data_IF_718942916790
#
_entry.id   IF_718942916790
#
_cell.length_a   1.000
_cell.length_b   1.000
_cell.length_c   1.000
_cell.angle_alpha   90.00
_cell.angle_beta   90.00
_cell.angle_gamma   90.00
#
_symmetry.space_group_name_H-M   'P 1'
#
loop_
_entity.id
_entity.type
_entity.pdbx_description
1 polymer ?
#
# COMPACT_ATOMS: atom_id res chain seq x y z
N UNK A 1 49.20 59.40 -15.72
CA UNK A 1 50.79 59.32 -15.37
C UNK A 1 50.37 57.70 -14.07
N UNK A 2 51.71 57.10 -13.75
CA UNK A 2 51.68 56.12 -12.61
C UNK A 2 50.62 56.02 -11.65
N UNK A 3 50.29 54.70 -11.00
CA UNK A 3 50.68 53.48 -11.21
C UNK A 3 51.11 53.61 -9.38
N UNK A 4 50.47 52.53 -8.92
CA UNK A 4 50.81 51.53 -7.48
C UNK A 4 50.06 51.38 -6.80
N UNK A 5 49.79 49.78 -6.32
CA UNK A 5 49.19 48.88 -5.37
C UNK A 5 50.37 48.43 -4.74
N UNK A 6 50.25 48.26 -3.32
CA UNK A 6 49.93 46.40 -3.41
C UNK A 6 49.56 46.33 -1.94
N UNK A 7 49.59 45.09 -1.70
CA UNK A 7 49.39 44.21 -0.33
C UNK A 7 50.41 43.56 -0.10
N UNK A 8 50.45 42.16 1.02
CA UNK A 8 49.57 42.09 1.98
C UNK A 8 50.48 42.55 3.48
N UNK A 9 51.12 41.69 4.04
CA UNK A 9 50.86 40.16 4.20
C UNK A 9 50.09 39.15 5.58
N UNK A 10 50.50 38.33 5.98
CA UNK A 10 49.72 37.61 6.53
C UNK A 10 51.29 36.43 7.43
N UNK A 11 51.01 36.01 8.59
CA UNK A 11 51.73 35.08 9.60
C UNK A 11 51.52 34.49 10.59
N UNK A 12 51.62 33.66 11.53
CA UNK A 12 51.01 32.42 11.99
C UNK A 12 51.45 32.31 13.27
N UNK A 13 51.45 31.03 13.99
CA UNK A 13 52.15 29.93 14.98
C UNK A 13 52.03 30.99 16.20
N UNK A 14 51.35 30.26 17.45
CA UNK A 14 51.95 28.65 17.89
C UNK A 14 51.35 28.34 19.27
N UNK A 15 50.26 27.85 19.42
CA UNK A 15 50.40 26.93 21.22
C UNK A 15 49.92 27.55 22.16
N UNK A 16 49.29 27.02 23.46
CA UNK A 16 48.87 25.91 24.10
C UNK A 16 48.11 25.71 24.94
N UNK A 17 47.29 24.97 25.33
CA UNK A 17 47.05 23.16 25.64
C UNK A 17 45.82 22.59 25.99
N UNK A 18 45.32 21.65 25.96
CA UNK A 18 44.56 20.82 26.43
C UNK A 18 43.45 19.66 26.14
N UNK A 19 44.33 18.77 26.09
CA UNK A 19 43.63 17.63 26.38
C UNK A 19 42.06 16.38 26.51
N UNK A 20 41.36 15.89 25.63
CA UNK A 20 40.43 15.01 26.14
C UNK A 20 40.49 13.76 24.90
N UNK A 21 40.63 12.56 25.40
CA UNK A 21 40.71 11.83 23.96
C UNK A 21 39.17 11.22 24.00
N UNK A 22 38.51 11.35 22.81
CA UNK A 22 37.97 10.26 22.15
C UNK A 22 38.28 8.79 21.05
N UNK A 23 37.82 7.96 21.14
CA UNK A 23 38.13 7.03 20.63
C UNK A 23 37.96 6.81 18.66
N UNK A 24 39.13 6.37 18.14
CA UNK A 24 38.74 6.65 16.76
C UNK A 24 38.02 5.29 16.21
N UNK A 25 36.57 5.47 16.15
CA UNK A 25 35.89 4.72 15.28
C UNK A 25 36.49 4.58 13.88
N UNK A 26 36.95 3.70 13.64
CA UNK A 26 37.18 3.29 12.00
C UNK A 26 35.61 3.14 11.29
N UNK A 27 35.23 4.19 10.82
CA UNK A 27 34.55 3.98 9.67
C UNK A 27 34.75 3.36 8.89
N UNK A 28 34.29 1.68 8.78
CA UNK A 28 34.86 1.32 7.00
C UNK A 28 33.73 1.42 6.23
N UNK A 29 34.06 2.46 5.24
CA UNK A 29 33.29 2.81 3.86
C UNK A 29 32.79 1.22 3.46
N UNK A 30 31.94 0.89 3.60
CA UNK A 30 31.55 -0.34 2.95
C UNK A 30 31.06 0.55 1.31
N UNK A 31 31.85 0.78 0.16
CA UNK A 31 31.46 0.77 -0.83
C UNK A 31 30.26 -0.18 -1.66
N UNK A 32 29.24 0.06 -1.09
CA UNK A 32 28.00 -0.35 -1.55
C UNK A 32 27.76 -0.35 -3.19
N UNK A 33 28.04 -0.79 -4.19
CA UNK A 33 27.78 -0.73 -5.23
C UNK A 33 26.09 -0.35 -5.52
N UNK A 34 26.29 1.29 -5.84
CA UNK A 34 25.11 1.93 -5.76
C UNK A 34 24.24 0.94 -7.14
N UNK A 35 24.40 0.40 -7.86
CA UNK A 35 24.18 -0.16 -9.49
C UNK A 35 22.74 -1.07 -8.98
N UNK A 36 23.55 -2.18 -7.35
CA UNK A 36 22.38 -3.19 -7.30
C UNK A 36 20.59 -2.84 -7.36
N UNK A 37 20.34 -2.42 -8.29
CA UNK A 37 19.03 -2.37 -8.03
C UNK A 37 18.09 -1.44 -9.52
N UNK A 38 18.96 -0.89 -10.21
CA UNK A 38 18.59 -0.22 -11.05
C UNK A 38 17.88 -0.85 -12.57
N UNK A 39 16.59 0.00 -12.93
CA UNK A 39 15.79 -0.80 -14.16
C UNK A 39 16.68 -0.21 -15.30
N UNK A 40 17.50 -0.90 -16.27
CA UNK A 40 18.02 -0.52 -17.28
C UNK A 40 17.45 -1.09 -18.36
N UNK A 41 17.68 -0.54 -19.75
CA UNK A 41 17.34 -1.17 -20.87
C UNK A 41 17.44 -2.80 -21.44
N UNK A 42 18.29 -2.79 -20.66
CA UNK A 42 19.13 -3.94 -21.04
C UNK A 42 18.31 -5.42 -19.95
N UNK A 43 17.85 -4.95 -18.50
CA UNK A 43 17.32 -5.65 -17.62
C UNK A 43 15.59 -5.26 -17.49
N UNK A 44 15.21 -4.26 -18.38
CA UNK A 44 13.56 -3.71 -18.03
C UNK A 44 13.04 -4.98 -18.65
N UNK A 45 13.03 -6.06 -19.62
CA UNK A 45 12.38 -7.51 -19.98
C UNK A 45 12.01 -8.52 -18.57
N UNK A 46 13.16 -8.31 -17.65
CA UNK A 46 13.61 -9.55 -17.29
C UNK A 46 13.20 -9.25 -15.75
N UNK A 47 13.14 -7.76 -14.89
CA UNK A 47 12.81 -7.44 -14.12
C UNK A 47 10.60 -7.29 -14.53
N UNK A 48 10.27 -7.33 -15.73
CA UNK A 48 9.14 -7.59 -16.22
C UNK A 48 8.48 -9.08 -16.30
N UNK A 49 9.23 -10.00 -15.90
CA UNK A 49 9.26 -11.30 -15.67
C UNK A 49 9.47 -12.12 -13.93
N UNK A 50 10.39 -10.90 -13.02
CA UNK A 50 11.20 -11.45 -12.20
C UNK A 50 10.25 -11.17 -10.70
N UNK A 51 8.57 -10.34 -11.10
CA UNK A 51 7.91 -9.92 -10.06
C UNK A 51 7.39 -11.76 -9.92
N UNK A 52 7.85 -12.65 -10.61
CA UNK A 52 7.64 -14.12 -9.69
C UNK A 52 9.15 -14.87 -9.87
N UNK A 53 10.45 -13.61 -9.72
CA UNK A 53 11.87 -14.65 -9.47
C UNK A 53 12.17 -15.65 -8.61
N UNK A 54 11.68 -16.91 -9.26
CA UNK A 54 12.85 -17.98 -8.24
C UNK A 54 13.14 -19.23 -9.24
N UNK A 55 14.61 -19.66 -9.00
CA UNK A 55 15.21 -20.59 -10.20
C UNK A 55 15.53 -21.59 -10.00
N UNK A 56 14.31 -22.16 -10.38
CA UNK A 56 14.39 -23.50 -11.13
C UNK A 56 13.59 -23.74 -12.19
N UNK A 57 14.15 -24.56 -13.36
CA UNK A 57 13.25 -25.07 -14.17
C UNK A 57 12.38 -26.48 -13.96
N UNK A 58 11.04 -26.60 -13.89
CA UNK A 58 10.49 -27.64 -13.38
C UNK A 58 11.36 -29.25 -14.28
N UNK A 59 11.95 -29.94 -13.45
CA UNK A 59 12.62 -30.94 -13.73
C UNK A 59 11.14 -31.79 -13.38
N UNK A 60 10.65 -32.67 -14.07
CA UNK A 60 9.41 -33.70 -13.68
C UNK A 60 8.16 -33.33 -13.21
N UNK A 61 7.85 -32.02 -13.49
CA UNK A 61 5.77 -32.09 -13.90
C UNK A 61 5.43 -32.48 -15.18
N UNK A 62 4.46 -33.03 -14.81
CA UNK A 62 3.37 -33.91 -16.17
C UNK A 62 2.04 -32.84 -16.36
N UNK A 63 2.22 -31.86 -14.87
CA UNK A 63 0.47 -31.59 -15.29
C UNK A 63 0.52 -29.75 -14.37
N UNK A 64 0.56 -28.67 -15.04
CA UNK A 64 0.30 -27.92 -13.89
C UNK A 64 -0.62 -26.39 -13.99
N UNK A 65 -1.13 -26.04 -13.24
CA UNK A 65 -2.11 -24.96 -13.44
C UNK A 65 -1.15 -23.40 -13.91
N UNK A 66 -1.67 -22.65 -14.65
CA UNK A 66 -1.31 -21.25 -15.32
C UNK A 66 -2.38 -20.57 -14.44
N UNK A 67 -1.95 -19.48 -13.31
CA UNK A 67 -2.58 -18.51 -12.56
C UNK A 67 -1.88 -17.09 -12.26
N UNK A 68 -2.42 -15.99 -12.81
CA UNK A 68 -1.75 -14.74 -12.21
C UNK A 68 -2.60 -14.10 -10.49
N UNK A 69 -3.56 -15.06 -10.72
CA UNK A 69 -4.52 -14.82 -8.94
C UNK A 69 -3.47 -15.23 -7.78
N UNK A 70 -3.24 -14.07 -6.53
CA UNK A 70 -2.74 -14.99 -5.89
C UNK A 70 -3.73 -15.26 -4.96
N UNK A 71 -4.75 -15.56 -4.89
CA UNK A 71 -6.07 -16.33 -4.18
C UNK A 71 -5.93 -17.65 -4.82
N UNK A 72 -6.35 -18.10 -5.92
CA UNK A 72 -6.07 -19.45 -6.52
C UNK A 72 -4.57 -19.89 -6.53
N UNK A 73 -3.28 -19.12 -6.56
CA UNK A 73 -2.14 -19.52 -6.30
C UNK A 73 -2.26 -19.90 -4.43
N UNK A 74 -2.72 -19.20 -3.51
CA UNK A 74 -2.28 -19.91 -1.99
C UNK A 74 -3.44 -21.29 -2.13
N UNK A 75 -4.13 -21.18 -2.92
CA UNK A 75 -5.24 -22.32 -2.31
C UNK A 75 -4.65 -24.04 -2.92
N UNK A 76 -4.19 -23.59 -4.28
CA UNK A 76 -3.84 -24.58 -5.36
C UNK A 76 -2.51 -24.80 -4.45
N UNK A 77 -1.35 -24.69 -3.95
CA UNK A 77 -0.20 -24.56 -3.15
C UNK A 77 -0.76 -25.56 -1.70
N UNK A 78 -1.61 -25.25 -0.89
CA UNK A 78 -2.22 -25.70 0.04
C UNK A 78 -2.93 -26.72 -0.70
N UNK A 79 -3.28 -27.48 -1.52
CA UNK A 79 -3.90 -28.96 -2.23
C UNK A 79 -2.82 -29.64 -3.18
N UNK A 80 -1.26 -29.30 -3.11
CA UNK A 80 -0.16 -30.05 -3.35
C UNK A 80 -0.07 -30.23 -5.24
N UNK A 81 -0.97 -28.82 -5.74
CA UNK A 81 -1.13 -28.71 -6.78
C UNK A 81 -0.15 -28.34 -7.16
N UNK A 82 0.92 -28.55 -8.38
CA UNK A 82 2.00 -27.45 -9.17
C UNK A 82 1.45 -26.25 -9.61
N UNK A 83 1.89 -25.11 -9.30
CA UNK A 83 1.68 -23.85 -9.38
C UNK A 83 2.41 -23.55 -10.91
N UNK A 84 2.22 -23.12 -11.80
CA UNK A 84 2.62 -22.30 -13.22
C UNK A 84 2.74 -21.39 -13.19
N UNK A 85 4.19 -20.38 -13.17
CA UNK A 85 4.02 -18.77 -13.62
C UNK A 85 3.65 -18.87 -15.28
N UNK A 86 3.65 -17.21 -16.09
CA UNK A 86 3.36 -17.14 -17.15
C UNK A 86 4.78 -17.48 -18.17
N UNK A 87 5.55 -17.57 -17.57
CA UNK A 87 7.36 -18.34 -18.18
C UNK A 87 7.53 -19.37 -18.32
N UNK A 88 6.60 -20.22 -17.61
CA UNK A 88 6.59 -22.23 -17.64
C UNK A 88 7.06 -22.52 -16.05
N UNK A 89 8.09 -21.09 -15.27
CA UNK A 89 8.71 -21.43 -13.93
C UNK A 89 7.63 -22.49 -13.11
N UNK A 90 7.79 -23.36 -11.85
CA UNK A 90 7.26 -23.79 -10.80
C UNK A 90 7.14 -22.53 -9.76
N UNK A 91 6.42 -22.10 -9.45
CA UNK A 91 6.21 -21.46 -8.24
C UNK A 91 6.48 -22.36 -6.89
N UNK A 92 7.11 -22.36 -5.77
CA UNK A 92 7.60 -23.22 -5.13
C UNK A 92 6.81 -22.70 -3.35
N UNK A 93 6.58 -21.08 -3.78
CA UNK A 93 6.26 -20.64 -2.31
C UNK A 93 6.27 -19.14 -3.13
N UNK A 94 4.58 -18.97 -2.58
CA UNK A 94 4.05 -17.61 -3.47
C UNK A 94 4.19 -16.73 -1.84
N UNK A 95 5.09 -15.43 -1.99
CA UNK A 95 4.74 -14.35 -0.78
C UNK A 95 3.01 -13.53 -1.29
N UNK A 96 2.57 -13.61 0.10
CA UNK A 96 1.00 -12.47 -0.98
C UNK A 96 1.00 -11.80 0.43
N UNK A 97 -0.46 -11.04 0.40
CA UNK A 97 -0.84 -10.01 1.12
C UNK A 97 -2.32 -10.26 1.44
N UNK A 98 -2.92 -10.03 2.39
CA UNK A 98 -4.15 -10.43 3.12
C UNK A 98 -4.31 -9.13 3.69
N UNK A 99 -6.19 -9.04 3.75
CA UNK A 99 -6.86 -8.00 4.68
C UNK A 99 -7.25 -8.75 6.00
N UNK A 100 -6.61 -8.33 6.85
CA UNK A 100 -6.64 -9.04 8.29
C UNK A 100 -7.49 -8.09 9.30
N UNK A 101 -8.73 -8.50 9.71
CA UNK A 101 -10.17 -7.14 10.39
C UNK A 101 -9.70 -7.34 11.77
N UNK A 102 -8.91 -6.34 12.61
CA UNK A 102 -8.37 -6.56 13.94
C UNK A 102 -9.02 -6.57 14.88
N UNK A 103 -10.62 -5.85 14.76
CA UNK A 103 -11.88 -6.28 15.62
C UNK A 103 -12.31 -7.45 16.21
N UNK A 104 -11.86 -8.64 14.53
CA UNK A 104 -13.00 -9.86 14.86
C UNK A 104 -12.19 -10.76 15.20
N UNK A 105 -11.17 -10.47 15.66
CA UNK A 105 -9.91 -11.81 16.50
C UNK A 105 -10.35 -11.85 18.51
N UNK A 106 -10.80 -10.94 18.75
CA UNK A 106 -11.95 -10.67 19.64
C UNK A 106 -13.51 -11.66 19.42
N UNK A 107 -13.45 -12.93 19.04
CA UNK A 107 -14.61 -13.72 19.02
C UNK A 107 -15.09 -13.04 20.32
N UNK A 108 -16.48 -13.10 20.64
CA UNK A 108 -17.31 -12.71 21.68
C UNK A 108 -17.40 -13.98 22.77
N UNK A 109 -16.79 -14.85 23.06
CA UNK A 109 -17.14 -16.03 23.39
C UNK A 109 -15.61 -16.94 23.78
N UNK A 110 -14.68 -16.19 24.57
CA UNK A 110 -13.60 -17.22 24.65
C UNK A 110 -12.57 -15.77 25.71
N UNK A 111 -13.02 -15.75 26.84
CA UNK A 111 -12.35 -14.93 27.66
C UNK A 111 -12.01 -15.53 29.08
N UNK A 112 -11.44 -16.70 28.95
CA UNK A 112 -10.38 -17.09 29.70
C UNK A 112 -9.44 -18.49 29.29
N UNK A 113 -8.23 -18.52 29.35
CA UNK A 113 -7.54 -19.42 28.91
C UNK A 113 -7.52 -20.87 30.02
N UNK A 114 -8.89 -21.17 29.73
CA UNK A 114 -8.80 -23.09 29.85
C UNK A 114 -9.51 -24.03 28.59
N UNK A 115 -9.17 -25.18 28.20
CA UNK A 115 -10.00 -25.76 27.07
C UNK A 115 -11.49 -25.94 27.73
N UNK A 116 -12.36 -25.78 26.61
CA UNK A 116 -13.31 -26.05 26.86
C UNK A 116 -14.04 -27.51 27.35
N UNK A 117 -13.74 -27.74 28.19
CA UNK A 117 -13.94 -29.37 29.04
C UNK A 117 -15.52 -29.28 29.39
N UNK A 118 -16.47 -29.07 28.52
CA UNK A 118 -17.87 -29.53 28.70
C UNK A 118 -17.87 -30.90 29.39
N UNK A 119 -18.50 -31.11 29.86
CA UNK A 119 -19.04 -32.53 29.79
C UNK A 119 -20.49 -32.59 29.14
N UNK A 120 -20.62 -33.47 28.06
CA UNK A 120 -22.52 -33.97 27.58
C UNK A 120 -22.73 -33.29 26.26
N UNK A 121 -21.83 -32.56 25.48
CA UNK A 121 -22.20 -31.88 24.19
C UNK A 121 -21.66 -32.58 23.75
N UNK A 122 -21.82 -33.36 22.34
CA UNK A 122 -20.74 -34.11 21.32
C UNK A 122 -20.93 -33.30 19.66
N UNK A 123 -21.12 -31.99 19.68
CA UNK A 123 -20.70 -31.17 18.63
C UNK A 123 -19.30 -30.12 18.87
N UNK A 124 -18.89 -30.33 18.19
CA UNK A 124 -17.17 -29.32 18.44
C UNK A 124 -17.75 -27.65 17.98
N UNK A 125 -17.69 -27.09 19.00
CA UNK A 125 -17.91 -25.38 18.90
C UNK A 125 -16.64 -24.73 18.27
N UNK A 126 -16.69 -25.12 16.85
CA UNK A 126 -15.75 -24.10 16.09
C UNK A 126 -14.79 -22.80 16.65
N UNK A 127 -13.75 -23.13 16.69
CA UNK A 127 -13.14 -21.58 16.96
C UNK A 127 -13.48 -21.19 15.51
N UNK A 128 -14.13 -19.83 15.56
CA UNK A 128 -14.45 -19.55 14.40
C UNK A 128 -13.17 -19.05 13.80
N UNK A 129 -12.74 -19.36 12.74
CA UNK A 129 -11.40 -19.31 11.79
C UNK A 129 -10.92 -17.90 11.33
N UNK A 130 -10.03 -17.60 11.86
CA UNK A 130 -9.34 -15.82 11.69
C UNK A 130 -9.93 -15.14 10.15
N UNK A 131 -11.14 -15.10 10.59
CA UNK A 131 -11.55 -13.71 8.79
C UNK A 131 -10.98 -12.63 8.23
N UNK A 132 -10.62 -13.18 7.64
CA UNK A 132 -9.65 -12.47 6.44
C UNK A 132 -10.24 -12.26 5.12
N UNK A 133 -9.31 -11.59 4.02
CA UNK A 133 -10.09 -11.47 2.36
C UNK A 133 -8.76 -11.62 2.23
N UNK A 134 -8.45 -12.31 0.84
CA UNK A 134 -7.15 -11.91 -0.30
C UNK A 134 -7.81 -10.74 -1.58
N UNK A 135 -9.06 -10.16 -0.98
CA UNK A 135 -9.54 -8.93 -1.98
C UNK A 135 -8.99 -8.11 -1.32
N UNK A 136 -7.55 -7.55 -1.99
CA UNK A 136 -6.95 -5.98 -1.44
C UNK A 136 -7.88 -4.67 -1.42
N UNK A 137 -8.72 -5.29 -2.64
CA UNK A 137 -9.52 -3.21 -2.81
C UNK A 137 -10.27 -3.12 -1.60
N UNK A 138 -10.85 -4.10 -0.60
CA UNK A 138 -11.71 -3.97 0.45
C UNK A 138 -11.38 -2.78 1.64
N UNK A 139 -12.34 -2.24 2.26
CA UNK A 139 -11.98 -0.90 2.86
C UNK A 139 -12.53 -1.85 4.33
N UNK A 140 -13.63 -1.89 4.06
CA UNK A 140 -14.54 -2.30 5.52
C UNK A 140 -14.67 -4.16 5.53
N UNK A 141 -14.87 -4.41 6.80
CA UNK A 141 -14.69 -6.22 6.98
C UNK A 141 -16.07 -6.86 6.27
N UNK A 142 -16.32 -7.77 5.71
CA UNK A 142 -17.83 -8.94 5.33
C UNK A 142 -18.17 -9.06 6.39
N UNK A 143 -17.77 -8.85 7.57
CA UNK A 143 -18.38 -9.62 8.71
C UNK A 143 -18.65 -8.77 9.69
N UNK A 144 -18.54 -7.72 10.18
CA UNK A 144 -18.48 -6.51 11.08
C UNK A 144 -19.06 -5.39 10.61
N UNK A 145 -18.73 -4.93 8.92
CA UNK A 145 -19.24 -3.35 8.21
C UNK A 145 -18.05 -2.67 8.52
N UNK A 146 -17.22 -3.28 9.75
CA UNK A 146 -16.40 -2.13 10.41
C UNK A 146 -14.87 -1.77 9.46
N UNK A 147 -14.80 -0.54 8.93
CA UNK A 147 -13.55 -0.28 8.79
C UNK A 147 -11.87 -0.34 9.47
N UNK A 148 -12.01 -1.83 9.97
CA UNK A 148 -10.71 -2.33 10.55
C UNK A 148 -10.61 -2.96 9.52
N UNK A 149 -10.26 -3.19 8.40
CA UNK A 149 -8.92 -4.10 7.72
C UNK A 149 -7.26 -3.54 7.85
N UNK A 150 -6.78 -4.33 7.96
CA UNK A 150 -5.07 -4.07 7.72
C UNK A 150 -4.79 -5.08 7.32
N UNK A 151 -3.54 -4.69 6.28
CA UNK A 151 -2.41 -5.44 5.37
C UNK A 151 -1.49 -6.22 6.12
N UNK A 152 -1.61 -7.71 5.92
CA UNK A 152 -0.26 -8.47 6.45
C UNK A 152 0.22 -9.08 5.45
N UNK A 153 1.58 -9.87 5.57
CA UNK A 153 1.99 -10.31 4.64
C UNK A 153 1.95 -12.14 4.89
N UNK A 154 2.17 -12.88 3.64
CA UNK A 154 1.76 -14.25 3.90
C UNK A 154 2.99 -14.71 2.89
N UNK A 155 3.52 -16.19 3.72
CA UNK A 155 4.12 -17.13 2.72
C UNK A 155 3.20 -17.91 2.73
N UNK A 156 3.05 -19.02 1.61
CA UNK A 156 2.50 -20.17 1.49
C UNK A 156 3.94 -21.11 1.27
N UNK A 157 4.34 -22.07 1.49
CA UNK A 157 5.41 -22.92 1.13
C UNK A 157 4.84 -23.83 0.53
N UNK A 158 5.71 -24.72 -0.20
CA UNK A 158 5.28 -26.16 -1.26
C UNK A 158 4.96 -27.03 -0.14
N UNK A 159 5.18 -27.30 1.39
CA UNK A 159 4.54 -28.08 2.06
C UNK A 159 3.05 -27.72 2.16
N UNK A 160 2.58 -26.19 1.74
CA UNK A 160 1.33 -26.22 1.86
C UNK A 160 1.12 -24.82 3.40
N UNK A 161 2.11 -25.35 3.98
CA UNK A 161 2.62 -24.48 4.92
C UNK A 161 2.74 -22.70 5.00
N UNK A 162 1.21 -22.44 5.95
CA UNK A 162 0.76 -20.95 5.66
C UNK A 162 1.57 -20.30 6.75
N UNK A 163 2.50 -19.12 6.41
CA UNK A 163 3.08 -18.31 8.01
C UNK A 163 2.34 -16.78 7.72
N UNK A 164 2.05 -16.35 8.26
CA UNK A 164 1.51 -15.01 8.57
C UNK A 164 2.54 -14.10 9.20
N UNK A 165 2.87 -12.84 8.82
CA UNK A 165 3.96 -11.85 8.71
C UNK A 165 3.30 -10.84 9.35
N UNK A 166 3.11 -10.85 11.46
CA UNK A 166 2.41 -9.41 11.72
C UNK A 166 3.28 -8.47 12.09
N UNK A 167 2.85 -7.60 11.79
CA UNK A 167 4.27 -6.33 12.32
C UNK A 167 3.86 -6.13 13.86
N UNK A 168 4.61 -5.68 14.59
CA UNK A 168 4.84 -5.41 15.62
C UNK A 168 4.85 -3.78 15.88
N UNK A 169 4.67 -2.85 14.95
CA UNK A 169 4.74 -1.60 14.78
C UNK A 169 3.71 -0.82 15.32
N UNK A 170 3.99 -0.32 16.70
CA UNK A 170 2.85 0.13 17.11
C UNK A 170 1.70 1.04 16.56
N UNK A 171 2.59 1.65 15.58
CA UNK A 171 2.05 2.78 14.48
C UNK A 171 0.63 2.07 13.93
N UNK A 172 0.96 1.11 13.31
CA UNK A 172 -0.13 -0.20 12.50
C UNK A 172 -1.38 -0.01 13.78
N UNK A 173 -1.18 0.22 14.85
CA UNK A 173 -2.82 0.27 15.34
C UNK A 173 -3.24 1.29 16.53
N UNK A 174 -2.96 2.29 15.98
CA UNK A 174 -2.93 3.43 16.87
C UNK A 174 -4.51 4.21 16.39
N UNK A 175 -5.41 4.36 17.53
CA UNK A 175 -6.52 4.98 17.70
C UNK A 175 -6.54 6.50 17.35
N UNK A 176 -5.39 7.56 17.39
CA UNK A 176 -5.36 8.52 17.01
C UNK A 176 -6.26 8.94 15.58
N UNK A 177 -7.09 10.00 15.68
CA UNK A 177 -7.86 10.40 14.56
C UNK A 177 -8.98 9.82 14.14
N UNK A 178 -9.73 8.61 14.76
CA UNK A 178 -10.62 7.95 14.58
C UNK A 178 -11.73 8.43 15.31
N UNK A 179 -11.30 9.16 16.33
CA UNK A 179 -12.94 9.68 17.00
C UNK A 179 -13.08 11.47 16.33
N UNK A 180 -13.74 11.69 15.64
CA UNK A 180 -14.15 13.33 15.28
C UNK A 180 -15.49 13.55 14.93
N UNK A 181 -16.08 14.48 15.59
CA UNK A 181 -17.88 14.94 14.82
C UNK A 181 -18.25 14.50 13.76
N UNK A 182 -19.03 14.29 13.68
CA UNK A 182 -19.51 13.77 12.22
C UNK A 182 -21.16 14.96 11.80
N UNK A 183 -20.98 15.30 10.53
CA UNK A 183 -21.78 16.18 9.94
C UNK A 183 -23.37 16.05 9.95
N UNK A 184 -24.40 16.58 10.31
CA UNK A 184 -26.01 15.87 10.53
C UNK A 184 -26.19 15.02 9.03
N UNK A 185 -27.04 13.90 9.16
CA UNK A 185 -26.86 13.51 7.83
C UNK A 185 -27.78 14.17 6.53
N UNK A 186 -27.37 13.98 5.43
CA UNK A 186 -27.95 15.31 4.91
C UNK A 186 -28.38 14.33 3.45
N UNK A 187 -29.57 14.77 2.99
CA UNK A 187 -30.50 14.48 1.68
C UNK A 187 -30.55 14.61 0.87
N UNK A 188 -30.72 14.88 -0.51
CA UNK A 188 -30.71 15.71 -1.76
C UNK A 188 -29.29 15.15 -2.97
N UNK A 189 -30.06 15.31 -4.28
CA UNK A 189 -29.34 15.32 -5.50
C UNK A 189 -27.55 15.46 -4.93
N UNK A 190 -27.39 16.62 -3.91
CA UNK A 190 -26.04 17.34 -3.91
C UNK A 190 -25.46 16.63 -2.42
N UNK A 191 -26.09 16.18 -1.72
CA UNK A 191 -25.19 15.56 -0.20
C UNK A 191 -24.08 14.95 -0.55
N UNK A 192 -23.04 15.36 0.45
CA UNK A 192 -21.61 14.62 0.54
C UNK A 192 -21.72 14.13 2.09
N UNK A 193 -22.34 13.15 2.15
CA UNK A 193 -22.41 12.24 3.85
C UNK A 193 -20.52 11.24 4.04
N UNK A 194 -20.16 11.82 4.79
CA UNK A 194 -18.38 10.53 4.86
C UNK A 194 -19.25 8.96 4.64
N UNK A 195 -18.38 8.48 3.99
CA UNK A 195 -18.01 7.07 3.89
C UNK A 195 -18.30 5.85 4.87
N UNK A 196 -19.35 5.31 5.44
CA UNK A 196 -19.01 4.67 7.04
C UNK A 196 -19.13 3.29 6.89
N UNK A 197 -19.99 3.11 5.58
CA UNK A 197 -20.79 0.79 5.73
C UNK A 197 -20.53 0.78 4.22
N UNK A 198 -19.94 -0.74 3.86
CA UNK A 198 -19.74 -0.54 2.71
C UNK A 198 -21.05 -0.96 1.33
N UNK A 199 -22.01 -0.66 1.99
CA UNK A 199 -23.64 -0.50 1.00
C UNK A 199 -24.07 1.04 1.13
N UNK A 200 -23.40 1.80 1.49
CA UNK A 200 -23.80 2.85 1.70
C UNK A 200 -24.28 4.12 0.34
N UNK A 201 -25.20 4.32 -0.04
CA UNK A 201 -25.75 4.76 -1.17
C UNK A 201 -25.41 5.86 -1.20
N UNK A 202 -24.71 6.80 -2.04
CA UNK A 202 -24.31 7.65 -2.65
C UNK A 202 -25.10 8.33 -3.94
N UNK A 203 -25.57 9.69 -4.07
CA UNK A 203 -25.76 10.23 -4.94
C UNK A 203 -24.96 10.30 -6.26
N UNK A 204 -25.77 10.14 -7.38
CA UNK A 204 -24.82 9.96 -8.85
C UNK A 204 -24.03 11.16 -9.27
N UNK A 205 -23.24 11.80 -8.82
CA UNK A 205 -22.36 12.78 -8.73
C UNK A 205 -21.05 12.41 -10.02
N UNK A 206 -21.41 12.45 -10.90
CA UNK A 206 -20.42 11.70 -12.08
C UNK A 206 -19.62 12.62 -12.61
N UNK A 207 -18.49 13.01 -12.85
CA UNK A 207 -17.63 13.72 -13.84
C UNK A 207 -18.19 13.24 -15.38
N UNK A 208 -18.51 14.73 -15.99
CA UNK A 208 -18.28 14.83 -17.55
C UNK A 208 -17.58 14.22 -18.52
N UNK A 209 -17.49 13.52 -19.74
CA UNK A 209 -16.45 13.03 -20.52
C UNK A 209 -15.17 13.98 -20.74
N UNK A 210 -15.46 14.98 -20.83
CA UNK A 210 -14.08 16.17 -21.06
C UNK A 210 -13.37 15.69 -20.01
N UNK A 211 -13.80 16.25 -18.48
CA UNK A 211 -13.36 16.06 -17.22
C UNK A 211 -12.83 14.32 -16.92
N UNK A 212 -12.75 13.38 -17.66
CA UNK A 212 -12.40 11.88 -17.65
C UNK A 212 -11.05 12.01 -18.47
N UNK A 213 -10.97 12.79 -19.33
CA UNK A 213 -10.03 12.55 -20.61
C UNK A 213 -8.49 12.82 -20.05
N UNK A 214 -7.40 11.90 -20.39
CA UNK A 214 -6.45 12.47 -20.01
C UNK A 214 -5.12 12.67 -21.73
N UNK A 215 -4.51 13.18 -21.17
CA UNK A 215 -3.34 13.45 -22.52
C UNK A 215 -3.18 11.45 -22.36
N UNK A 216 -2.90 10.70 -23.52
CA UNK A 216 -1.79 10.01 -24.31
C UNK A 216 -1.10 10.22 -25.10
N UNK A 217 0.55 10.52 -24.82
CA UNK A 217 1.26 10.83 -25.44
C UNK A 217 1.55 9.81 -26.50
N UNK A 218 1.26 8.62 -26.32
CA UNK A 218 1.92 6.83 -27.48
C UNK A 218 0.18 7.23 -28.16
N UNK A 219 -0.79 8.00 -27.98
CA UNK A 219 -1.57 7.59 -29.14
C UNK A 219 -1.88 7.95 -30.23
N UNK A 220 -2.44 7.50 -31.80
CA UNK A 220 -1.73 7.69 -32.92
C UNK A 220 -2.50 9.36 -33.30
N UNK A 221 -3.45 9.98 -32.70
CA UNK A 221 -4.43 11.04 -33.08
C UNK A 221 -3.37 12.24 -32.47
N UNK A 222 -2.76 11.77 -31.26
CA UNK A 222 -1.89 12.85 -30.60
C UNK A 222 -1.12 13.94 -31.38
N UNK A 223 -0.50 13.83 -32.25
CA UNK A 223 0.03 14.16 -33.28
C UNK A 223 -0.34 15.24 -34.09
N UNK A 224 -2.11 15.00 -34.42
CA UNK A 224 -3.11 15.74 -34.89
C UNK A 224 -3.97 16.84 -33.87
N UNK A 225 -3.64 16.88 -32.57
CA UNK A 225 -4.28 17.87 -31.68
C UNK A 225 -3.41 19.03 -31.28
N UNK A 226 -4.59 19.92 -31.66
CA UNK A 226 -3.83 21.51 -31.73
C UNK A 226 -3.43 21.81 -30.03
N UNK A 227 -2.98 21.43 -28.99
CA UNK A 227 -2.63 21.40 -27.70
C UNK A 227 -2.06 20.17 -27.53
N UNK A 228 -1.10 19.91 -26.88
CA UNK A 228 -0.38 18.73 -26.31
C UNK A 228 -1.11 18.32 -25.02
N UNK A 229 -2.03 19.37 -24.39
CA UNK A 229 -2.59 18.95 -23.21
C UNK A 229 -4.16 18.73 -23.68
N UNK A 230 -4.81 17.78 -22.80
CA UNK A 230 -6.25 17.79 -22.89
C UNK A 230 -6.70 18.38 -21.91
N UNK A 231 -7.81 19.24 -22.94
CA UNK A 231 -8.59 20.26 -22.22
C UNK A 231 -9.54 20.15 -20.52
N UNK A 232 -9.07 21.21 -20.22
CA UNK A 232 -10.11 21.06 -18.88
C UNK A 232 -11.47 21.52 -18.77
N UNK A 233 -12.25 21.05 -18.19
CA UNK A 233 -13.96 21.04 -18.07
C UNK A 233 -14.26 21.93 -17.70
N UNK A 234 -14.69 23.07 -17.47
CA UNK A 234 -14.77 24.52 -16.28
C UNK A 234 -16.24 24.96 -16.75
N UNK A 235 -16.75 24.20 -17.58
CA UNK A 235 -18.28 24.60 -17.90
C UNK A 235 -19.14 23.71 -17.31
N UNK A 236 -19.76 22.54 -17.35
CA UNK A 236 -20.29 21.59 -17.11
C UNK A 236 -20.58 21.80 -15.33
N UNK A 237 -22.22 21.44 -15.35
CA UNK A 237 -22.25 21.66 -13.82
C UNK A 237 -21.64 20.67 -12.96
N UNK A 238 -20.68 19.63 -13.06
CA UNK A 238 -20.02 18.67 -12.37
C UNK A 238 -18.93 19.67 -12.14
N UNK A 239 -18.08 20.79 -13.16
CA UNK A 239 -17.11 21.80 -12.53
C UNK A 239 -17.45 22.51 -11.67
N UNK A 240 -18.83 23.34 -11.98
CA UNK A 240 -19.50 24.37 -11.25
C UNK A 240 -19.95 23.48 -9.32
N UNK A 241 -20.00 22.14 -9.15
CA UNK A 241 -20.08 21.69 -8.07
C UNK A 241 -19.13 20.93 -7.81
N UNK A 242 -17.24 21.40 -8.04
CA UNK A 242 -16.52 21.15 -7.79
C UNK A 242 -16.38 19.43 -7.45
N UNK A 243 -17.10 18.53 -8.36
CA UNK A 243 -16.98 17.34 -8.47
C UNK A 243 -15.00 16.86 -8.62
N UNK A 244 -14.85 15.71 -8.50
CA UNK A 244 -12.99 15.39 -8.65
C UNK A 244 -13.29 14.03 -8.80
N UNK A 245 -12.03 13.29 -9.58
CA UNK A 245 -11.72 11.72 -9.23
C UNK A 245 -12.08 11.30 -8.07
N UNK A 246 -12.45 9.76 -7.62
CA UNK A 246 -12.07 9.70 -6.29
C UNK A 246 -11.10 8.88 -6.19
N UNK A 247 -10.17 8.77 -6.91
CA UNK A 247 -8.65 8.09 -7.22
C UNK A 247 -8.08 9.82 -6.08
N UNK A 248 -8.28 10.90 -6.53
CA UNK A 248 -8.06 12.12 -6.26
C UNK A 248 -8.10 12.25 -4.68
N UNK A 249 -7.22 12.74 -3.89
CA UNK A 249 -7.08 13.48 -2.56
C UNK A 249 -6.72 12.50 -1.71
N UNK A 250 -6.63 11.01 -2.25
CA UNK A 250 -6.19 9.86 -1.14
C UNK A 250 -5.29 9.87 -0.78
N UNK A 251 -3.94 11.07 -0.65
CA UNK A 251 -3.45 11.48 0.30
C UNK A 251 -3.85 12.41 1.98
N UNK A 252 -4.70 12.95 1.22
CA UNK A 252 -5.32 14.32 2.10
C UNK A 252 -6.83 13.26 2.95
N UNK A 253 -7.50 12.42 2.50
CA UNK A 253 -8.01 11.61 3.43
C UNK A 253 -7.07 10.51 4.47
N UNK A 254 -5.90 10.21 4.05
CA UNK A 254 -5.37 9.53 5.36
C UNK A 254 -4.66 10.75 6.43
N UNK A 255 -4.86 11.69 6.61
CA UNK A 255 -4.63 12.80 7.29
C UNK A 255 -5.34 12.65 8.79
N UNK A 256 -5.30 13.26 9.65
CA UNK A 256 -6.35 13.43 10.99
C UNK A 256 -6.83 14.39 11.16
N UNK A 257 -8.43 14.19 10.93
CA UNK A 257 -9.05 15.57 11.12
C UNK A 257 -9.44 16.13 11.88
N UNK A 258 -8.82 15.97 13.00
CA UNK A 258 -8.65 16.70 14.01
C UNK A 258 -7.16 17.41 14.09
N UNK A 259 -6.37 17.16 12.73
CA UNK A 259 -4.95 18.32 12.72
C UNK A 259 -5.45 19.94 12.39
N UNK A 260 -4.72 20.94 13.05
CA UNK A 260 -4.80 21.96 12.46
C UNK A 260 -4.60 21.80 10.69
N UNK A 261 -5.33 22.52 9.64
CA UNK A 261 -4.77 22.80 8.58
C UNK A 261 -4.28 24.82 8.38
N UNK A 262 -4.01 25.15 7.60
CA UNK A 262 -3.47 26.56 7.14
C UNK A 262 -4.82 27.39 7.37
N UNK A 263 -4.36 28.45 7.20
CA UNK A 263 -5.31 29.17 7.72
C UNK A 263 -6.67 29.52 6.41
N UNK A 264 -6.18 29.55 4.94
CA UNK A 264 -6.78 29.49 3.97
C UNK A 264 -7.17 28.35 3.48
N UNK A 265 -6.60 27.51 3.69
CA UNK A 265 -6.76 25.91 2.98
C UNK A 265 -7.93 25.20 3.53
N UNK A 266 -9.49 25.33 2.68
CA UNK A 266 -10.59 24.57 3.41
C UNK A 266 -10.79 23.26 2.82
N UNK A 267 -10.05 22.50 4.11
CA UNK A 267 -9.67 20.84 3.57
C UNK A 267 -11.42 20.63 3.89
N UNK A 268 -11.64 19.22 2.75
CA UNK A 268 -13.05 18.40 2.83
C UNK A 268 -12.28 17.09 3.01
#
# INVERSE_FOLDING_TARGET
AISGSPEPPEQHWSSADGASAGEEEEEEEDEESDDEGWITPSNLKQAQQDTGHCDTAPVGVQVGCVTTDFAMQNVLLQLGLHVLALNGRLIRRARSHILRCHGCFRCWGCSRAQPCSRPGSWEPTLCHPCRTTSDMTKVFCPHCGNKTLKKVAVSVSDDGSLHMHFSRNPKVLNPRGLRYPLPAPQGGKHASNPHLVEDQRFPQQRLSRKARQKTNVFDPDYLAGASPFAENDVHSRAAHLHLRDAALGAGRRRLNPNAVGEKFVRRR
#
